data_IF_299352033483
#
_entry.id   IF_299352033483
#
_cell.length_a   1.000
_cell.length_b   1.000
_cell.length_c   1.000
_cell.angle_alpha   90.00
_cell.angle_beta   90.00
_cell.angle_gamma   90.00
#
_symmetry.space_group_name_H-M   'P 1'
#
loop_
_entity.id
_entity.type
_entity.pdbx_description
1 polymer ?
#
# COMPACT_ATOMS: atom_id res chain seq x y z
N UNK A 1 -7.58 -84.19 -12.32
CA UNK A 1 -7.34 -83.82 -13.41
C UNK A 1 -8.56 -82.69 -13.16
N UNK A 2 -8.35 -81.66 -13.42
CA UNK A 2 -9.14 -80.16 -13.94
C UNK A 2 -8.55 -79.40 -13.81
N UNK A 3 -7.95 -78.34 -14.92
CA UNK A 3 -7.49 -77.17 -14.97
C UNK A 3 -8.68 -75.74 -14.40
N UNK A 4 -8.11 -75.44 -13.74
CA UNK A 4 -8.80 -74.23 -13.44
C UNK A 4 -8.01 -72.42 -14.08
N UNK A 5 -8.40 -72.89 -15.38
CA UNK A 5 -7.70 -71.13 -16.21
C UNK A 5 -7.69 -70.32 -15.11
N UNK A 6 -6.93 -69.43 -14.60
CA UNK A 6 -7.36 -68.58 -13.76
C UNK A 6 -7.27 -66.99 -14.68
N UNK A 7 -8.31 -66.90 -15.39
CA UNK A 7 -8.15 -65.60 -16.38
C UNK A 7 -7.69 -64.29 -15.43
N UNK A 8 -5.78 -64.13 -15.48
CA UNK A 8 -6.13 -62.39 -14.52
C UNK A 8 -6.74 -61.54 -15.83
N UNK A 9 -7.79 -61.21 -15.15
CA UNK A 9 -8.42 -59.55 -16.10
C UNK A 9 -7.31 -58.54 -15.55
N UNK A 10 -6.57 -58.46 -16.06
CA UNK A 10 -5.84 -57.30 -15.98
C UNK A 10 -6.67 -55.95 -15.96
N UNK A 11 -7.46 -55.24 -15.17
CA UNK A 11 -7.82 -54.12 -14.96
C UNK A 11 -7.03 -52.86 -15.13
N UNK A 12 -6.75 -52.10 -16.23
CA UNK A 12 -5.94 -51.38 -16.08
C UNK A 12 -6.68 -50.14 -16.18
N UNK A 13 -6.83 -49.40 -14.88
CA UNK A 13 -7.42 -48.80 -14.26
C UNK A 13 -6.78 -47.43 -14.94
N UNK A 14 -6.92 -47.06 -16.28
CA UNK A 14 -5.97 -45.63 -16.43
C UNK A 14 -6.90 -44.25 -15.33
N UNK A 15 -6.11 -44.32 -14.49
CA UNK A 15 -6.11 -42.94 -13.80
C UNK A 15 -5.38 -42.15 -14.39
N UNK A 16 -6.40 -40.96 -15.36
CA UNK A 16 -6.06 -39.60 -15.78
C UNK A 16 -5.92 -38.98 -14.45
N UNK A 17 -4.50 -38.74 -14.67
CA UNK A 17 -4.17 -37.61 -13.42
C UNK A 17 -4.41 -36.42 -14.22
N UNK A 18 -5.52 -35.69 -13.61
CA UNK A 18 -5.69 -34.20 -14.55
C UNK A 18 -4.70 -33.26 -13.80
N UNK A 19 -3.66 -33.41 -14.28
CA UNK A 19 -2.40 -32.46 -13.93
C UNK A 19 -3.32 -30.54 -14.69
N UNK A 20 -3.95 -30.96 -13.12
CA UNK A 20 -4.73 -29.41 -13.47
C UNK A 20 -3.64 -28.19 -12.79
N UNK A 21 -2.82 -27.85 -13.97
CA UNK A 21 -2.36 -26.56 -13.93
C UNK A 21 -2.91 -25.66 -13.11
N UNK A 22 -2.19 -25.36 -12.08
CA UNK A 22 -2.02 -24.05 -11.34
C UNK A 22 -1.54 -23.98 -11.55
N UNK A 23 -1.97 -22.58 -12.57
CA UNK A 23 -0.98 -21.30 -12.47
C UNK A 23 -1.32 -20.78 -11.57
N UNK A 24 0.05 -20.69 -10.94
CA UNK A 24 0.78 -20.21 -9.33
C UNK A 24 0.27 -18.71 -10.42
N UNK A 25 -0.71 -18.02 -9.95
CA UNK A 25 -0.95 -16.98 -9.03
C UNK A 25 0.05 -16.18 -8.81
N UNK A 26 1.24 -15.74 -9.09
CA UNK A 26 2.33 -15.04 -8.57
C UNK A 26 1.51 -13.91 -8.10
N UNK A 27 1.07 -14.20 -6.59
CA UNK A 27 0.22 -12.36 -6.02
C UNK A 27 1.66 -12.19 -5.72
N UNK A 28 2.24 -10.73 -7.18
CA UNK A 28 2.86 -9.41 -7.08
C UNK A 28 2.09 -9.07 -5.89
N UNK A 29 2.15 -9.05 -4.99
CA UNK A 29 2.06 -8.25 -3.79
C UNK A 29 2.10 -6.71 -4.52
N UNK A 30 1.05 -6.41 -5.25
CA UNK A 30 1.28 -4.99 -5.65
C UNK A 30 1.31 -4.20 -4.72
N UNK A 31 2.53 -3.03 -3.96
CA UNK A 31 2.49 -2.46 -3.16
C UNK A 31 1.47 -1.30 -3.61
N UNK A 32 0.67 -1.47 -2.94
CA UNK A 32 -0.62 -0.56 -2.82
C UNK A 32 -0.37 0.29 -1.79
N UNK A 33 -0.98 2.10 -1.27
CA UNK A 33 -1.53 2.88 -0.56
C UNK A 33 -2.39 2.13 0.14
N UNK A 34 -2.82 2.51 1.82
CA UNK A 34 -3.61 2.22 2.03
C UNK A 34 -4.71 3.57 2.37
N UNK A 35 -6.21 3.74 2.04
CA UNK A 35 -6.71 4.85 2.68
C UNK A 35 -7.49 4.43 3.51
N UNK A 36 -6.95 5.98 4.44
CA UNK A 36 -7.93 5.60 5.78
C UNK A 36 -8.60 6.96 6.20
N UNK A 37 -9.32 7.65 7.02
CA UNK A 37 -10.07 8.87 7.68
C UNK A 37 -9.19 9.48 8.30
N UNK A 38 -9.42 10.49 8.44
CA UNK A 38 -8.62 11.69 9.63
C UNK A 38 -8.64 11.43 11.06
N UNK A 39 -9.46 10.46 11.21
CA UNK A 39 -10.04 10.04 12.39
C UNK A 39 -8.85 9.15 12.58
N UNK A 40 -8.41 7.79 11.40
CA UNK A 40 -7.63 6.77 12.02
C UNK A 40 -6.30 7.15 11.64
N UNK A 41 -5.97 8.58 10.84
CA UNK A 41 -4.19 9.28 11.04
C UNK A 41 -4.46 9.60 12.73
N UNK A 42 -5.38 10.35 13.15
CA UNK A 42 -4.79 11.29 14.13
C UNK A 42 -4.60 10.04 15.43
N UNK A 43 -5.26 8.81 15.11
CA UNK A 43 -5.34 7.87 16.04
C UNK A 43 -3.78 7.35 15.98
N UNK A 44 -3.38 6.93 14.66
CA UNK A 44 -2.43 6.69 14.73
C UNK A 44 -0.92 8.06 15.29
N UNK A 45 -1.40 9.02 14.83
CA UNK A 45 -0.48 10.07 15.58
C UNK A 45 -0.64 9.81 16.76
N UNK A 46 -1.43 9.56 17.45
CA UNK A 46 -1.75 9.59 19.26
C UNK A 46 -1.36 8.70 19.88
N UNK A 47 -1.38 7.18 19.22
CA UNK A 47 -0.33 5.80 19.55
C UNK A 47 0.74 5.60 19.06
N UNK A 48 1.05 5.79 18.18
CA UNK A 48 2.44 5.64 17.15
C UNK A 48 3.71 6.84 17.81
N UNK A 49 4.96 5.63 17.89
CA UNK A 49 5.77 6.78 18.07
C UNK A 49 6.60 6.91 16.89
N UNK A 50 6.83 6.63 15.80
CA UNK A 50 7.48 6.58 14.73
C UNK A 50 6.28 6.72 13.50
N UNK A 51 6.34 7.86 13.13
CA UNK A 51 5.70 7.79 11.76
C UNK A 51 6.21 9.47 10.93
N UNK A 52 6.24 9.31 10.19
CA UNK A 52 6.18 11.50 9.27
C UNK A 52 4.35 11.24 8.47
N UNK A 53 4.49 12.60 8.68
CA UNK A 53 3.22 13.06 8.60
C UNK A 53 3.51 13.69 6.87
N UNK A 54 2.90 13.48 6.06
CA UNK A 54 3.41 14.11 4.68
C UNK A 54 2.71 15.23 3.70
N UNK A 55 2.78 16.69 3.73
CA UNK A 55 1.70 17.30 3.21
C UNK A 55 2.06 17.36 1.64
N UNK A 56 1.64 17.33 0.76
CA UNK A 56 2.19 17.42 -0.93
C UNK A 56 1.49 18.05 -1.36
N UNK A 57 0.90 19.59 -0.93
CA UNK A 57 0.38 21.11 -1.13
C UNK A 57 1.76 21.75 -1.48
N UNK A 58 1.15 23.17 -2.13
CA UNK A 58 2.32 24.11 -2.78
C UNK A 58 3.11 24.45 -1.24
N UNK A 59 4.30 25.04 -1.24
CA UNK A 59 4.81 25.93 -0.32
C UNK A 59 3.88 26.88 0.87
N UNK A 60 2.87 27.86 -0.64
CA UNK A 60 1.91 28.70 0.37
C UNK A 60 1.10 28.00 1.02
N UNK A 61 -0.29 27.15 0.36
CA UNK A 61 -0.63 26.26 1.20
C UNK A 61 -0.26 25.64 2.72
N UNK A 62 1.08 25.11 2.78
CA UNK A 62 1.68 24.75 3.69
C UNK A 62 2.21 25.70 5.01
N UNK A 63 2.36 26.75 4.38
CA UNK A 63 2.31 28.20 5.50
C UNK A 63 2.03 29.16 5.66
N UNK A 64 0.45 28.95 5.06
CA UNK A 64 -0.90 29.85 5.90
C UNK A 64 -1.05 28.52 6.56
N UNK A 65 -1.00 27.23 6.89
CA UNK A 65 -1.30 26.56 7.48
C UNK A 65 -1.03 24.95 7.39
N UNK A 66 -0.91 24.36 8.38
CA UNK A 66 -0.46 22.52 8.17
C UNK A 66 -0.77 21.84 9.17
N UNK A 67 -0.78 20.60 9.25
CA UNK A 67 -0.93 19.51 10.67
C UNK A 67 0.59 19.72 11.11
N UNK A 68 0.19 20.00 12.51
CA UNK A 68 1.92 20.02 13.41
C UNK A 68 2.58 18.77 13.35
N UNK A 69 4.09 18.64 12.92
CA UNK A 69 4.84 18.06 12.13
C UNK A 69 5.04 17.51 11.27
N UNK A 70 4.03 18.01 10.69
CA UNK A 70 3.95 17.29 8.98
C UNK A 70 5.60 18.30 8.39
N UNK A 71 5.83 17.33 7.33
CA UNK A 71 6.83 17.87 6.25
C UNK A 71 6.19 18.10 5.12
N UNK A 72 6.84 19.05 4.37
CA UNK A 72 6.56 19.65 2.95
C UNK A 72 7.26 19.27 2.22
N UNK A 73 6.53 18.14 0.78
CA UNK A 73 7.02 17.37 -0.54
C UNK A 73 5.89 17.83 -1.33
N UNK A 74 5.76 18.65 -2.19
CA UNK A 74 4.82 18.99 -2.52
C UNK A 74 4.65 18.12 -4.12
N UNK A 75 3.47 17.57 -4.57
CA UNK A 75 2.97 16.62 -5.39
C UNK A 75 3.53 16.44 -6.42
N UNK A 76 4.06 17.55 -7.08
CA UNK A 76 4.68 17.14 -8.65
C UNK A 76 6.32 16.96 -8.24
N UNK A 77 7.09 17.34 -7.18
CA UNK A 77 8.25 17.08 -6.38
C UNK A 77 8.71 15.49 -5.82
N UNK A 78 7.63 14.46 -5.90
CA UNK A 78 7.61 13.42 -4.90
C UNK A 78 8.66 12.50 -5.82
N UNK A 79 8.56 12.35 -6.77
CA UNK A 79 9.69 11.52 -7.75
C UNK A 79 10.94 11.88 -7.72
N UNK A 80 11.27 13.37 -7.82
CA UNK A 80 12.77 13.84 -7.22
C UNK A 80 13.17 14.15 -5.87
N UNK A 81 12.80 14.34 -5.10
CA UNK A 81 12.75 14.71 -3.60
C UNK A 81 12.87 13.81 -2.76
N UNK A 82 11.68 12.54 -2.77
CA UNK A 82 11.25 11.80 -2.07
C UNK A 82 12.65 10.63 -1.22
N UNK A 83 12.86 10.03 -2.08
CA UNK A 83 13.96 9.31 -1.78
C UNK A 83 15.57 9.97 -0.93
N UNK A 84 15.73 11.29 -0.77
CA UNK A 84 16.49 12.24 -0.42
C UNK A 84 15.81 12.41 1.02
N UNK A 85 14.84 12.65 1.04
CA UNK A 85 14.20 13.19 2.37
C UNK A 85 13.71 12.07 3.15
N UNK A 86 12.69 11.30 2.86
CA UNK A 86 12.53 9.59 2.90
C UNK A 86 13.04 8.79 2.98
N UNK A 87 14.28 8.45 4.05
CA UNK A 87 15.27 7.63 3.75
C UNK A 87 15.05 5.99 3.65
N UNK A 88 14.14 5.90 5.36
CA UNK A 88 13.46 4.63 5.30
C UNK A 88 12.29 4.26 4.79
N UNK A 89 12.28 3.52 3.60
CA UNK A 89 11.17 2.85 2.57
C UNK A 89 9.81 2.00 3.54
N UNK A 90 10.41 1.68 4.67
CA UNK A 90 9.43 0.86 5.28
C UNK A 90 8.90 1.69 6.66
N UNK A 91 9.30 3.10 6.50
CA UNK A 91 9.09 4.07 7.80
C UNK A 91 7.25 3.87 7.51
N UNK A 92 6.17 4.00 8.40
CA UNK A 92 5.21 4.79 8.37
C UNK A 92 4.94 6.04 7.75
N UNK A 93 4.48 6.10 6.25
CA UNK A 93 4.10 7.45 6.05
C UNK A 93 2.75 8.05 5.75
N UNK A 94 1.88 9.21 6.87
CA UNK A 94 0.58 9.39 6.76
C UNK A 94 0.46 10.90 5.79
N UNK A 95 -0.05 10.46 4.59
CA UNK A 95 -0.31 11.71 3.29
C UNK A 95 -1.36 12.03 3.21
N UNK A 96 -1.41 13.65 3.28
CA UNK A 96 -2.46 14.69 2.57
C UNK A 96 -2.37 15.70 2.26
N UNK A 97 -3.04 16.01 1.64
CA UNK A 97 -3.28 17.26 0.44
C UNK A 97 -4.68 18.25 0.76
N UNK A 98 -5.26 19.13 0.39
CA UNK A 98 -5.94 20.00 0.25
C UNK A 98 -7.48 19.00 0.43
N UNK A 99 -7.52 18.27 -0.39
CA UNK A 99 -9.12 17.56 -0.97
C UNK A 99 -9.41 16.29 -1.40
N UNK A 100 -7.60 15.58 -0.98
CA UNK A 100 -7.52 14.16 -1.27
C UNK A 100 -6.97 14.08 -2.66
N UNK A 101 -7.12 14.40 -3.69
CA UNK A 101 -6.67 14.03 -5.13
C UNK A 101 -4.98 14.18 -5.27
N UNK A 102 -4.36 15.57 -4.91
CA UNK A 102 -2.96 15.32 -4.71
C UNK A 102 -2.52 14.07 -3.81
N UNK A 103 -3.08 13.69 -3.27
CA UNK A 103 -2.58 13.27 -1.85
C UNK A 103 -2.30 11.59 -2.17
N UNK A 104 -3.46 11.72 -3.13
CA UNK A 104 -3.45 9.67 -4.13
C UNK A 104 -2.68 9.47 -5.20
N UNK A 105 -2.45 10.75 -6.07
CA UNK A 105 -1.26 10.65 -6.88
C UNK A 105 0.27 10.55 -6.10
N UNK A 106 -0.07 11.09 -5.27
CA UNK A 106 1.59 11.31 -4.20
C UNK A 106 2.14 9.67 -3.68
N UNK A 107 0.83 9.66 -2.90
CA UNK A 107 0.65 8.08 -2.24
C UNK A 107 1.21 6.87 -3.14
N UNK A 108 0.60 6.70 -4.71
CA UNK A 108 1.06 6.31 -5.38
C UNK A 108 2.44 6.17 -6.04
N UNK A 109 2.90 7.41 -6.26
CA UNK A 109 4.46 7.70 -6.58
C UNK A 109 5.26 7.23 -5.53
N UNK A 110 4.99 7.25 -4.55
CA UNK A 110 5.75 7.01 -3.81
C UNK A 110 5.46 5.11 -3.24
N UNK A 111 4.60 4.64 -3.84
CA UNK A 111 4.82 2.84 -3.94
C UNK A 111 5.76 2.38 -4.74
N UNK A 112 5.24 3.12 -6.01
CA UNK A 112 6.37 3.14 -7.35
C UNK A 112 7.73 3.18 -6.77
N UNK A 113 8.06 4.53 -5.83
CA UNK A 113 9.12 4.33 -5.41
C UNK A 113 9.51 3.03 -4.36
N UNK A 114 9.06 2.40 -4.56
CA UNK A 114 9.29 1.30 -2.90
C UNK A 114 8.95 1.36 -1.86
N UNK A 115 8.24 2.71 -1.75
CA UNK A 115 7.89 2.83 0.08
C UNK A 115 7.00 2.14 0.27
N UNK A 116 6.75 1.45 1.19
CA UNK A 116 5.83 -0.13 1.27
C UNK A 116 4.85 0.24 2.61
N UNK A 117 4.80 1.60 3.06
CA UNK A 117 3.76 1.52 4.67
C UNK A 117 3.07 3.03 4.13
N UNK A 118 2.36 3.31 3.13
CA UNK A 118 2.26 4.34 2.82
C UNK A 118 0.23 4.68 3.27
N UNK A 119 0.25 5.50 3.66
CA UNK A 119 -1.58 5.92 4.17
C UNK A 119 -1.55 7.08 3.73
N UNK A 120 -2.89 7.17 3.30
CA UNK A 120 -3.75 8.83 2.59
C UNK A 120 -4.55 8.55 3.37
N UNK A 121 -5.07 9.89 4.02
CA UNK A 121 -5.72 10.20 4.39
C UNK A 121 -6.96 11.76 4.27
N UNK A 122 -6.73 11.68 2.82
CA UNK A 122 -7.56 12.72 2.23
C UNK A 122 -6.97 14.18 2.21
N UNK A 123 -7.61 14.96 2.82
CA UNK A 123 -7.17 16.69 2.48
C UNK A 123 -7.41 17.45 3.91
N UNK A 124 -7.01 18.63 4.12
CA UNK A 124 -6.73 19.65 5.17
C UNK A 124 -8.69 20.22 5.42
N UNK A 125 -9.19 19.73 4.55
CA UNK A 125 -10.44 20.68 4.25
C UNK A 125 -11.60 19.72 5.20
N UNK A 126 -10.87 18.58 5.55
CA UNK A 126 -11.77 17.67 5.86
C UNK A 126 -11.19 17.18 7.57
N UNK A 127 -9.86 17.81 8.06
CA UNK A 127 -9.42 17.58 9.07
C UNK A 127 -9.97 18.09 10.16
N UNK A 128 -10.63 17.79 11.30
CA UNK A 128 -11.51 18.55 12.11
C UNK A 128 -10.52 19.10 13.50
N UNK A 129 -8.97 18.48 13.26
CA UNK A 129 -8.10 19.19 14.64
C UNK A 129 -7.32 20.25 14.35
N UNK A 130 -6.58 20.51 15.14
CA UNK A 130 -5.59 21.41 14.77
C UNK A 130 -4.88 21.56 14.18
N UNK A 131 -4.55 23.36 13.38
CA UNK A 131 -3.32 22.96 12.68
C UNK A 131 -2.70 24.35 13.00
N UNK A 132 -1.42 24.10 12.89
CA UNK A 132 -0.80 25.12 13.51
C UNK A 132 0.00 25.89 12.08
#
# INVERSE_FOLDING_TARGET
>A
MKRFSVILILIITCTAVLYGCTSGGENKMENSYEQITPAEAKEIMDNENSYVILDVRTQEEFDEAHIDGAILIPDYEIAAKAENILKDKNQLILVYCRSGRRSKNAAEALVKLGYTNVKEFGGIIDWPYETV
#
